data_IF_189357411762
#
_entry.id   IF_189357411762
#
_cell.length_a   1.000
_cell.length_b   1.000
_cell.length_c   1.000
_cell.angle_alpha   90.00
_cell.angle_beta   90.00
_cell.angle_gamma   90.00
#
_symmetry.space_group_name_H-M   'P 1'
#
loop_
_entity.id
_entity.type
_entity.pdbx_description
1 polymer ?
#
# COMPACT_ATOMS: atom_id res chain seq x y z
N UNK A 1 -8.63 16.24 0.09
CA UNK A 1 -8.64 14.92 -0.05
C UNK A 1 -7.12 14.60 -0.23
N UNK A 2 -6.92 13.23 0.69
CA UNK A 2 -5.40 12.90 0.43
C UNK A 2 -5.42 11.39 -0.29
N UNK A 3 -4.25 11.05 -1.18
CA UNK A 3 -4.08 9.69 -1.13
C UNK A 3 -3.35 9.23 -0.68
N UNK A 4 -3.56 7.99 -0.24
CA UNK A 4 -2.45 6.97 0.32
C UNK A 4 -2.17 5.76 -0.43
N UNK A 5 -0.52 5.81 -0.81
CA UNK A 5 -0.06 4.53 -1.58
C UNK A 5 0.95 4.32 -0.33
N UNK A 6 0.49 3.08 0.05
CA UNK A 6 1.65 1.75 0.61
C UNK A 6 2.16 0.65 0.00
N UNK A 7 3.07 0.99 0.62
CA UNK A 7 4.49 -0.33 -0.23
C UNK A 7 4.71 -0.93 0.96
N UNK A 8 4.02 -2.68 1.09
CA UNK A 8 4.13 -3.37 1.73
C UNK A 8 4.67 -4.70 1.81
N UNK A 9 4.69 -5.39 2.72
CA UNK A 9 5.67 -7.05 2.41
C UNK A 9 3.72 -8.02 2.08
N UNK A 10 4.12 -8.27 1.47
CA UNK A 10 2.54 -9.06 1.05
C UNK A 10 1.26 -9.95 2.26
N UNK A 11 2.43 -10.43 3.09
CA UNK A 11 2.02 -11.27 3.68
C UNK A 11 1.73 -10.41 4.86
N UNK A 12 1.53 -9.15 5.00
CA UNK A 12 0.78 -8.18 5.89
C UNK A 12 -0.21 -7.00 5.30
N UNK A 13 -0.98 -8.07 4.31
CA UNK A 13 -2.41 -7.88 3.25
C UNK A 13 -3.56 -7.32 4.02
N UNK A 14 -3.58 -8.75 4.55
CA UNK A 14 -4.93 -9.10 5.86
C UNK A 14 -4.48 -8.00 6.92
N UNK A 15 -3.94 -8.01 7.31
CA UNK A 15 -3.15 -7.49 9.03
C UNK A 15 -3.77 -5.62 8.67
N UNK A 16 -3.37 -4.87 7.30
CA UNK A 16 -3.09 -3.70 7.49
C UNK A 16 -4.31 -3.68 6.48
N UNK A 17 -5.29 -4.24 6.17
CA UNK A 17 -6.76 -4.36 5.58
C UNK A 17 -7.38 -4.41 6.79
N UNK A 18 -7.41 -5.09 8.06
CA UNK A 18 -8.35 -5.25 9.13
C UNK A 18 -8.05 -3.88 9.60
N UNK A 19 -6.67 -3.32 9.97
CA UNK A 19 -6.79 -1.84 10.61
C UNK A 19 -7.14 -0.71 10.54
N UNK A 20 -7.18 -0.62 8.71
CA UNK A 20 -8.15 0.34 8.34
C UNK A 20 -9.53 0.28 7.97
N UNK A 21 -10.31 -1.30 8.09
CA UNK A 21 -11.54 -1.03 8.23
C UNK A 21 -11.77 -0.85 10.10
N UNK A 22 -11.08 -1.09 10.88
CA UNK A 22 -11.00 -0.16 12.37
C UNK A 22 -10.93 1.16 12.12
N UNK A 23 -10.27 1.79 11.63
CA UNK A 23 -10.35 3.33 11.63
C UNK A 23 -11.65 3.75 10.87
N UNK A 24 -12.34 3.19 9.68
CA UNK A 24 -13.79 3.30 9.16
C UNK A 24 -13.33 3.54 7.68
N UNK A 25 -12.39 2.90 7.22
CA UNK A 25 -12.11 3.19 5.56
C UNK A 25 -12.49 1.36 4.85
N UNK A 26 -13.09 1.71 3.90
CA UNK A 26 -13.51 0.45 3.36
C UNK A 26 -13.41 0.19 1.73
N UNK A 27 -13.39 1.34 1.87
CA UNK A 27 -12.35 1.14 -0.31
C UNK A 27 -11.01 1.22 -0.28
N UNK A 28 -10.36 0.28 -0.56
CA UNK A 28 -8.80 -0.08 -0.97
C UNK A 28 -8.39 -0.63 -2.04
N UNK A 29 -7.62 -0.09 -2.66
CA UNK A 29 -6.96 -0.79 -4.24
C UNK A 29 -5.89 -1.62 -4.18
N UNK A 30 -5.88 -2.52 -4.11
CA UNK A 30 -4.80 -3.24 -3.97
C UNK A 30 -4.08 -3.93 -5.02
N UNK A 31 -2.93 -3.32 -5.46
CA UNK A 31 -2.10 -3.83 -6.78
C UNK A 31 -0.99 -4.65 -6.24
N UNK A 32 -0.37 -5.99 -7.23
CA UNK A 32 0.13 -6.70 -6.41
C UNK A 32 2.09 -5.66 -7.24
N UNK A 33 2.82 -6.22 -6.58
CA UNK A 33 4.01 -4.92 -7.18
C UNK A 33 5.55 -5.99 -6.98
N UNK A 34 6.35 -5.35 -7.67
CA UNK A 34 7.66 -5.73 -7.36
C UNK A 34 8.83 -4.56 -6.46
N UNK A 35 9.22 -4.58 -5.81
CA UNK A 35 10.47 -3.55 -5.35
C UNK A 35 11.94 -4.00 -5.60
N UNK A 36 12.87 -3.34 -5.87
CA UNK A 36 13.81 -3.51 -5.78
C UNK A 36 14.43 -2.47 -4.98
N UNK A 37 15.38 -2.41 -3.74
CA UNK A 37 16.08 -1.43 -2.92
C UNK A 37 16.68 -2.28 -1.69
N UNK A 38 16.91 -1.89 -0.50
CA UNK A 38 17.50 -2.19 0.36
C UNK A 38 17.84 -3.57 0.51
N UNK A 39 16.12 -4.19 0.25
CA UNK A 39 15.84 -5.58 1.26
C UNK A 39 16.93 -6.30 -0.54
N UNK A 40 18.07 -7.13 -0.05
CA UNK A 40 18.33 -7.95 -1.04
C UNK A 40 17.40 -8.97 -1.41
N UNK A 41 17.77 -9.65 -3.10
CA UNK A 41 16.73 -10.73 -3.70
C UNK A 41 17.69 -11.55 -3.12
N UNK A 42 17.48 -12.66 -4.12
CA UNK A 42 18.22 -14.01 -3.12
C UNK A 42 19.01 -15.21 -4.92
N UNK A 43 19.90 -15.26 -4.75
CA UNK A 43 20.80 -16.55 -5.86
C UNK A 43 19.29 -17.69 -6.56
N UNK A 44 18.94 -17.83 -7.83
CA UNK A 44 18.38 -18.90 -8.06
C UNK A 44 18.98 -19.90 -8.72
N UNK A 45 18.86 -21.05 -9.33
CA UNK A 45 19.65 -21.65 -10.36
C UNK A 45 18.82 -21.95 -11.74
N UNK A 46 18.94 -21.81 -12.86
CA UNK A 46 18.19 -22.06 -13.69
C UNK A 46 19.15 -22.31 -15.20
N UNK A 47 18.64 -23.57 -15.45
CA UNK A 47 19.85 -24.31 -16.66
C UNK A 47 21.03 -24.26 -16.49
N UNK A 48 21.08 -24.38 -14.59
CA UNK A 48 23.03 -25.12 -14.64
C UNK A 48 23.31 -23.54 -14.41
N UNK A 49 23.24 -22.16 -15.10
CA UNK A 49 23.36 -20.98 -14.33
C UNK A 49 22.99 -20.21 -13.13
N UNK A 50 23.67 -19.44 -12.65
CA UNK A 50 23.04 -18.68 -11.43
C UNK A 50 22.67 -17.26 -11.78
N UNK A 51 21.44 -16.89 -11.14
CA UNK A 51 20.46 -15.57 -11.35
C UNK A 51 20.35 -14.93 -10.09
N UNK A 52 20.66 -13.71 -9.92
CA UNK A 52 20.18 -12.72 -8.82
C UNK A 52 19.06 -12.46 -8.72
N UNK A 53 18.25 -12.54 -8.07
CA UNK A 53 16.50 -12.02 -7.73
C UNK A 53 16.62 -11.01 -7.24
N UNK A 54 16.55 -9.94 -7.80
CA UNK A 54 16.79 -8.33 -7.26
C UNK A 54 15.54 -7.86 -7.15
N UNK A 55 14.39 -8.13 -7.67
CA UNK A 55 13.48 -7.82 -7.48
C UNK A 55 12.18 -8.79 -6.54
N UNK A 56 12.14 -7.98 -5.67
CA UNK A 56 11.01 -8.87 -4.68
C UNK A 56 9.14 -8.53 -4.60
N UNK A 57 8.56 -9.25 -4.43
CA UNK A 57 7.22 -9.17 -3.97
C UNK A 57 6.81 -8.00 -3.42
N UNK A 58 5.71 -7.07 -3.82
CA UNK A 58 5.05 -6.42 -2.79
C UNK A 58 4.05 -6.05 -3.13
N UNK A 59 3.06 -5.13 -2.49
CA UNK A 59 1.70 -5.03 -2.27
C UNK A 59 2.09 -3.76 -2.25
N UNK A 60 0.96 -3.03 -3.46
CA UNK A 60 0.75 -1.40 -3.39
C UNK A 60 -0.64 -1.36 -2.94
N UNK A 61 -0.93 -0.59 -1.72
CA UNK A 61 -2.54 -0.40 -1.49
C UNK A 61 -2.52 1.04 -1.73
N UNK A 62 -3.90 1.54 -2.37
CA UNK A 62 -4.17 3.12 -2.84
C UNK A 62 -5.32 3.02 -1.81
N UNK A 63 -5.06 4.51 -1.25
CA UNK A 63 -6.70 4.99 0.07
C UNK A 63 -7.08 6.23 -0.83
N UNK A 64 -7.68 6.70 -0.87
CA UNK A 64 -8.49 8.07 -0.94
C UNK A 64 -9.37 8.25 0.11
N UNK A 65 -8.92 9.73 0.71
CA UNK A 65 -9.56 10.07 1.85
C UNK A 65 -9.90 11.28 2.43
N UNK A 66 -10.43 11.93 2.96
CA UNK A 66 -10.72 12.66 3.73
C UNK A 66 -9.37 13.42 4.47
N UNK A 67 -8.92 14.65 4.83
CA UNK A 67 -7.53 14.89 5.97
C UNK A 67 -7.98 14.85 6.65
N UNK A 68 -9.07 14.76 7.75
CA UNK A 68 -9.17 14.18 8.69
C UNK A 68 -8.66 12.93 9.09
N UNK A 69 -9.17 12.03 8.16
CA UNK A 69 -8.91 10.33 8.82
C UNK A 69 -7.18 10.50 8.39
N UNK A 70 -6.17 10.95 7.70
CA UNK A 70 -4.83 10.55 7.33
C UNK A 70 -4.38 10.17 8.19
N UNK A 71 -4.08 10.54 9.41
CA UNK A 71 -3.26 10.27 10.49
C UNK A 71 -3.63 9.16 10.64
N UNK A 72 -4.76 8.88 10.88
CA UNK A 72 -5.36 7.75 11.52
C UNK A 72 -4.92 6.66 11.02
N UNK A 73 -4.95 6.74 9.52
CA UNK A 73 -4.96 5.83 8.26
C UNK A 73 -3.44 5.25 8.29
N UNK A 74 -2.31 6.44 8.34
CA UNK A 74 -1.16 6.26 8.41
C UNK A 74 -0.68 5.60 9.70
N UNK A 75 -0.86 5.57 10.56
CA UNK A 75 -0.73 4.75 11.68
C UNK A 75 -1.15 4.02 11.81
N UNK A 76 -2.79 3.16 11.45
CA UNK A 76 -2.99 1.75 11.51
C UNK A 76 -2.01 1.00 10.33
N UNK A 77 -1.84 1.73 9.14
CA UNK A 77 -1.10 0.82 8.66
C UNK A 77 0.49 0.43 8.64
N UNK A 78 1.08 1.54 9.45
CA UNK A 78 2.25 1.60 9.92
C UNK A 78 2.63 0.23 11.06
N UNK A 79 1.56 0.39 11.81
CA UNK A 79 1.86 -0.75 13.10
C UNK A 79 1.63 -2.03 12.44
N UNK A 80 0.77 -2.43 11.40
CA UNK A 80 0.25 -3.44 11.10
C UNK A 80 0.93 -4.04 10.05
N UNK A 81 1.60 -3.13 9.58
CA UNK A 81 2.70 -3.63 8.43
C UNK A 81 4.61 -3.67 8.83
N UNK A 82 4.57 -3.13 9.81
CA UNK A 82 6.11 -2.85 10.39
C UNK A 82 6.46 -4.79 11.04
N UNK A 83 7.53 -4.84 10.93
CA UNK A 83 8.71 -5.70 10.99
C UNK A 83 9.53 -5.49 11.77
N UNK A 84 10.24 -4.25 11.97
CA UNK A 84 11.11 -3.87 12.43
C UNK A 84 12.42 -4.04 11.15
N UNK A 85 11.99 -4.91 10.52
CA UNK A 85 13.22 -5.74 9.05
C UNK A 85 13.44 -4.70 7.69
N UNK A 86 14.67 -4.55 7.36
CA UNK A 86 14.50 -3.71 6.16
C UNK A 86 13.59 -4.42 5.04
N UNK A 87 12.60 -3.39 4.01
CA UNK A 87 11.73 -4.40 3.29
C UNK A 87 10.45 -4.06 3.73
N UNK A 88 9.81 -3.07 5.06
CA UNK A 88 8.58 -3.32 5.66
C UNK A 88 8.12 -2.64 4.74
N UNK A 89 8.68 -1.47 3.71
CA UNK A 89 7.85 -0.53 2.68
C UNK A 89 7.97 0.70 3.13
N UNK A 90 7.17 1.70 2.82
CA UNK A 90 7.02 3.25 2.70
C UNK A 90 5.50 3.51 2.72
N UNK A 91 5.17 4.69 2.74
CA UNK A 91 3.70 5.08 2.92
C UNK A 91 4.23 6.66 2.34
N UNK A 92 3.44 6.65 1.40
CA UNK A 92 3.06 8.43 0.80
C UNK A 92 1.71 8.59 0.71
N UNK A 93 2.00 10.61 0.73
CA UNK A 93 0.55 11.14 0.71
C UNK A 93 0.80 11.72 -0.05
N UNK A 94 -0.19 12.28 -0.98
CA UNK A 94 -0.19 13.08 -2.16
C UNK A 94 -1.30 14.11 -2.20
N UNK A 95 -2.13 15.01 -2.29
CA UNK A 95 -3.02 15.49 -2.73
C UNK A 95 -3.71 15.15 -4.06
N UNK A 96 -4.82 15.28 -3.68
CA UNK A 96 -6.16 14.63 -4.84
C UNK A 96 -7.06 15.94 -4.89
N UNK A 97 -6.58 16.31 -6.34
CA UNK A 97 -7.62 17.24 -6.58
C UNK A 97 -9.27 17.41 -6.66
N UNK A 98 -9.44 15.90 -7.65
CA UNK A 98 -10.92 15.76 -7.67
C UNK A 98 -10.65 14.33 -7.47
N UNK A 99 -12.34 13.79 -7.03
CA UNK A 99 -12.51 12.29 -7.24
C UNK A 99 -14.01 12.55 -7.43
N UNK A 100 -14.25 11.61 -8.59
CA UNK A 100 -15.77 11.05 -9.35
C UNK A 100 -16.37 9.59 -9.56
N UNK A 101 -17.16 9.80 -9.00
CA UNK A 101 -18.07 8.35 -8.76
C UNK A 101 -18.52 7.96 -9.95
N UNK A 102 -18.06 7.05 -10.64
CA UNK A 102 -17.94 6.47 -12.43
C UNK A 102 -19.76 6.09 -11.67
N UNK A 103 -20.45 5.19 -11.27
CA UNK A 103 -21.61 5.01 -11.10
C UNK A 103 -22.76 6.46 -11.26
N UNK A 104 -22.34 6.86 -10.18
CA UNK A 104 -23.36 8.18 -9.80
C UNK A 104 -22.74 9.75 -10.42
N UNK A 105 -21.85 9.59 -10.89
CA UNK A 105 -21.28 11.25 -11.18
C UNK A 105 -20.40 11.92 -9.80
N UNK A 106 -21.40 11.63 -8.39
CA UNK A 106 -20.91 12.39 -7.46
C UNK A 106 -19.49 12.41 -7.89
N UNK A 107 -19.10 14.09 -6.95
CA UNK A 107 -17.94 14.45 -6.79
C UNK A 107 -17.08 15.05 -5.65
N UNK A 108 -15.72 15.24 -5.34
CA UNK A 108 -15.13 15.59 -4.50
C UNK A 108 -15.77 14.59 -3.10
N UNK A 109 -15.76 15.07 -1.76
CA UNK A 109 -15.60 14.13 -0.51
C UNK A 109 -17.14 13.02 -0.66
N UNK A 110 -18.19 13.78 -1.37
CA UNK A 110 -19.10 12.15 -1.99
C UNK A 110 -19.12 11.36 -2.49
N UNK A 111 -17.80 11.38 -3.50
CA UNK A 111 -17.72 10.18 -4.55
C UNK A 111 -16.77 9.69 -3.97
N UNK A 112 -16.03 9.59 -2.30
CA UNK A 112 -15.29 8.83 -1.60
C UNK A 112 -15.55 8.16 -0.13
#
# INVERSE_FOLDING_TARGET
>A
MKKIEAIIKPFKLDEVKEALQEVGLQGITVTEAKGFGRQKGHTELYRGAEYVVDFLPKVKIEIVLGDDLVEKAIEAIRRAAQTGRIGDGKIFVSTIEEAIRIRTGESGLDAI
#
